data_IF_115421141504
#
_entry.id   IF_115421141504
#
_cell.length_a   1.000
_cell.length_b   1.000
_cell.length_c   1.000
_cell.angle_alpha   90.00
_cell.angle_beta   90.00
_cell.angle_gamma   90.00
#
_symmetry.space_group_name_H-M   'P 1'
#
loop_
_entity.id
_entity.type
_entity.pdbx_description
1 polymer ?
#
# COMPACT_ATOMS: atom_id res chain seq x y z
N UNK A 1 20.73 39.07 -26.21
CA UNK A 1 22.04 38.31 -25.49
C UNK A 1 21.39 37.08 -24.57
N UNK A 2 21.19 35.87 -24.48
CA UNK A 2 20.64 34.98 -23.68
C UNK A 2 21.95 34.67 -22.46
N UNK A 3 21.98 35.16 -21.27
CA UNK A 3 22.93 35.20 -20.18
C UNK A 3 22.59 33.74 -19.79
N UNK A 4 23.79 33.43 -19.87
CA UNK A 4 23.70 32.15 -19.82
C UNK A 4 24.33 31.70 -18.26
N UNK A 5 22.97 31.63 -17.18
CA UNK A 5 22.79 31.15 -15.89
C UNK A 5 23.67 29.98 -15.65
N UNK A 6 25.19 30.42 -15.49
CA UNK A 6 26.09 29.08 -14.55
C UNK A 6 25.21 28.19 -13.93
N UNK A 7 25.42 27.05 -14.57
CA UNK A 7 24.77 25.69 -13.04
C UNK A 7 25.52 26.03 -11.70
N UNK A 8 24.53 26.31 -10.88
CA UNK A 8 25.19 26.50 -9.58
C UNK A 8 25.95 25.28 -8.74
N UNK A 9 27.26 25.83 -8.42
CA UNK A 9 27.83 24.39 -8.10
C UNK A 9 26.93 23.28 -7.86
N UNK A 10 26.86 22.00 -8.20
CA UNK A 10 27.06 20.78 -7.95
C UNK A 10 27.97 19.98 -7.22
N UNK A 11 27.28 19.82 -5.85
CA UNK A 11 27.99 18.99 -5.09
C UNK A 11 27.90 17.49 -4.84
N UNK A 12 28.29 16.60 -4.75
CA UNK A 12 28.35 15.32 -4.83
C UNK A 12 29.05 14.50 -3.41
N UNK A 13 28.18 13.69 -2.46
CA UNK A 13 28.89 13.25 -1.24
C UNK A 13 28.46 11.84 -1.86
N UNK A 14 29.52 10.99 -1.91
CA UNK A 14 29.51 9.43 -2.11
C UNK A 14 30.33 8.25 -1.17
N UNK A 15 29.72 7.08 -0.77
CA UNK A 15 29.48 6.20 0.20
C UNK A 15 29.67 4.64 -0.47
N UNK A 16 30.36 3.91 0.03
CA UNK A 16 30.35 2.23 -0.20
C UNK A 16 30.91 1.61 0.75
N UNK A 17 30.48 0.22 0.51
CA UNK A 17 30.83 -1.10 1.57
C UNK A 17 31.01 -1.99 0.43
N UNK A 18 31.70 -3.16 1.26
CA UNK A 18 31.97 -4.02 0.93
C UNK A 18 31.85 -5.27 1.62
N UNK A 19 30.68 -5.14 3.16
CA UNK A 19 30.18 -5.60 3.77
C UNK A 19 29.55 -7.01 3.64
N UNK A 20 29.24 -8.11 4.55
CA UNK A 20 28.36 -8.94 4.05
C UNK A 20 27.05 -8.77 3.08
N UNK A 21 26.23 -9.75 3.01
CA UNK A 21 25.00 -9.27 1.94
C UNK A 21 24.26 -8.61 2.35
N UNK A 22 23.48 -7.64 1.53
CA UNK A 22 22.24 -6.66 2.01
C UNK A 22 21.03 -7.15 2.07
N UNK A 23 19.92 -7.72 2.60
CA UNK A 23 18.93 -8.21 2.36
C UNK A 23 17.78 -6.58 2.56
N UNK A 24 18.18 -5.64 2.96
CA UNK A 24 16.93 -4.44 2.44
C UNK A 24 17.49 -3.17 2.82
N UNK A 25 16.90 -1.45 2.29
CA UNK A 25 17.06 -0.44 2.30
C UNK A 25 16.47 0.11 2.94
N UNK A 26 16.68 0.94 4.14
CA UNK A 26 16.16 2.32 4.36
C UNK A 26 16.22 2.84 3.86
N UNK A 27 15.32 4.35 3.47
CA UNK A 27 15.35 5.47 3.09
C UNK A 27 14.77 6.50 4.11
N UNK A 28 15.76 7.32 4.72
CA UNK A 28 14.40 8.35 5.97
C UNK A 28 15.60 10.04 5.92
N UNK A 29 14.85 10.20 4.11
CA UNK A 29 15.14 11.92 4.23
C UNK A 29 14.11 12.47 2.68
N UNK A 30 13.85 13.59 2.90
CA UNK A 30 12.96 13.71 1.19
C UNK A 30 14.19 13.70 -0.33
N UNK A 31 13.37 13.98 -1.07
CA UNK A 31 14.18 13.74 -2.16
C UNK A 31 13.75 12.86 -3.08
N UNK A 32 14.81 13.00 -4.61
CA UNK A 32 14.18 11.66 -5.40
C UNK A 32 15.58 10.66 -5.65
N UNK A 33 15.28 9.46 -5.27
CA UNK A 33 16.03 7.89 -5.16
C UNK A 33 15.89 7.18 -6.58
N UNK A 34 16.91 6.55 -6.83
CA UNK A 34 17.03 5.71 -8.30
C UNK A 34 17.72 4.71 -7.54
N UNK A 35 16.81 3.49 -7.69
CA UNK A 35 17.51 2.04 -6.42
C UNK A 35 18.03 1.05 -7.94
N UNK A 36 19.31 0.87 -8.37
CA UNK A 36 19.47 -0.19 -9.34
C UNK A 36 19.86 -1.13 -8.70
N UNK A 37 20.74 -2.27 -9.45
CA UNK A 37 21.13 -3.23 -9.05
C UNK A 37 21.95 -3.59 -10.32
N UNK A 38 23.41 -3.70 -10.01
CA UNK A 38 24.53 -4.10 -10.86
C UNK A 38 25.69 -5.47 -10.56
N UNK A 39 25.45 -6.39 -11.01
CA UNK A 39 25.94 -7.83 -10.54
C UNK A 39 27.50 -7.66 -10.35
N UNK A 40 28.05 -6.47 -11.18
CA UNK A 40 29.25 -6.21 -11.59
C UNK A 40 30.23 -5.18 -10.88
N UNK A 41 28.98 -4.87 -9.84
CA UNK A 41 30.00 -3.95 -8.79
C UNK A 41 30.82 -4.40 -7.92
N UNK A 42 31.78 -3.83 -7.73
CA UNK A 42 33.19 -4.27 -6.72
C UNK A 42 32.49 -3.86 -5.39
N UNK A 43 31.59 -3.43 -4.69
CA UNK A 43 31.18 -3.34 -3.55
C UNK A 43 29.70 -3.86 -3.09
N UNK A 44 29.17 -3.83 -2.15
CA UNK A 44 28.28 -4.58 -1.27
C UNK A 44 26.75 -3.85 -2.02
N UNK A 45 27.41 -2.52 -1.69
CA UNK A 45 26.42 -1.05 -2.11
C UNK A 45 26.90 0.41 -1.77
N UNK A 46 26.72 1.28 -3.56
CA UNK A 46 27.29 2.27 -3.44
C UNK A 46 26.55 3.23 -3.65
N UNK A 47 26.29 4.29 -2.80
CA UNK A 47 25.58 5.14 -2.79
C UNK A 47 25.82 6.52 -3.14
N UNK A 48 25.41 7.50 -4.21
CA UNK A 48 25.53 8.72 -4.44
C UNK A 48 24.60 9.48 -4.07
N UNK A 49 25.22 10.62 -3.76
CA UNK A 49 23.92 11.19 -3.48
C UNK A 49 24.67 13.23 -4.14
N UNK A 50 23.51 14.43 -5.06
CA UNK A 50 24.18 15.01 -5.81
C UNK A 50 22.85 15.89 -4.97
N UNK A 51 23.51 17.54 -5.01
CA UNK A 51 22.79 18.61 -4.86
C UNK A 51 23.47 19.57 -4.98
N UNK A 52 22.57 20.89 -4.99
CA UNK A 52 23.11 21.91 -5.17
C UNK A 52 23.97 23.13 -3.86
N UNK A 53 23.62 21.92 -2.74
CA UNK A 53 23.64 22.51 -1.48
C UNK A 53 24.48 21.63 -0.81
N UNK A 54 25.44 22.04 -0.20
CA UNK A 54 26.40 21.08 0.43
C UNK A 54 25.77 20.83 1.89
N UNK A 55 24.89 21.75 2.81
CA UNK A 55 24.49 21.60 3.60
C UNK A 55 23.35 20.75 3.52
N UNK A 56 22.63 20.53 2.50
CA UNK A 56 21.79 19.30 2.65
C UNK A 56 22.51 17.72 2.40
N UNK A 57 24.02 17.95 1.78
CA UNK A 57 24.21 16.53 1.43
C UNK A 57 25.24 16.57 2.96
N UNK A 58 25.41 17.54 3.98
CA UNK A 58 26.72 17.20 5.32
C UNK A 58 25.23 16.79 6.05
N UNK A 59 23.82 16.67 6.22
CA UNK A 59 22.53 16.45 6.93
C UNK A 59 22.79 14.73 6.55
N UNK A 60 22.92 14.21 5.49
CA UNK A 60 23.00 12.86 5.66
C UNK A 60 23.69 11.79 5.63
N UNK A 61 23.48 10.97 6.58
CA UNK A 61 24.06 9.61 7.46
C UNK A 61 24.07 8.51 6.59
N UNK A 62 25.16 7.89 6.00
CA UNK A 62 25.10 6.52 5.66
C UNK A 62 25.47 5.39 6.45
N UNK A 63 24.65 4.01 6.70
CA UNK A 63 25.05 2.96 7.82
C UNK A 63 24.71 1.60 6.97
N UNK A 64 25.51 0.99 7.14
CA UNK A 64 24.94 -0.29 7.14
C UNK A 64 24.86 -1.10 8.65
N UNK A 65 23.29 -1.97 9.06
CA UNK A 65 23.00 -1.71 10.38
C UNK A 65 22.44 -3.47 9.93
N UNK A 66 22.80 -4.19 11.13
CA UNK A 66 21.58 -5.65 11.30
C UNK A 66 20.54 -5.19 12.52
N UNK A 67 19.30 -5.76 12.41
CA UNK A 67 18.50 -5.81 13.31
C UNK A 67 18.50 -7.33 13.72
N UNK A 68 17.93 -7.28 14.76
CA UNK A 68 17.97 -9.17 15.14
C UNK A 68 16.59 -9.05 15.44
N UNK A 69 15.48 -8.17 15.54
CA UNK A 69 14.38 -8.23 15.38
C UNK A 69 13.56 -8.43 13.83
N UNK A 70 12.19 -8.72 13.64
CA UNK A 70 11.42 -8.58 12.56
C UNK A 70 10.72 -7.32 12.10
N UNK A 71 11.44 -6.32 12.99
CA UNK A 71 10.66 -4.99 12.99
C UNK A 71 11.77 -3.85 13.53
N UNK A 72 12.07 -2.59 12.76
CA UNK A 72 13.06 -1.81 13.08
C UNK A 72 11.72 -0.14 13.78
N UNK A 73 12.62 0.17 13.98
CA UNK A 73 11.80 1.63 14.67
C UNK A 73 12.36 2.88 13.69
N UNK A 74 11.77 3.69 13.29
CA UNK A 74 11.73 4.40 11.68
C UNK A 74 11.36 6.36 12.82
N UNK A 75 12.17 7.24 12.53
CA UNK A 75 11.89 8.28 12.86
C UNK A 75 11.29 8.23 14.16
N UNK A 76 9.82 8.84 14.23
CA UNK A 76 8.84 9.60 15.49
C UNK A 76 8.53 8.20 16.29
N UNK A 77 9.24 7.10 16.11
CA UNK A 77 9.03 5.76 17.49
C UNK A 77 8.11 4.91 16.77
N UNK A 78 8.03 5.11 15.31
CA UNK A 78 7.48 4.13 14.02
C UNK A 78 7.65 2.69 13.97
N UNK A 79 7.02 1.80 14.01
CA UNK A 79 7.55 0.76 14.03
C UNK A 79 7.61 -0.10 12.62
N UNK A 80 8.45 -0.12 11.91
CA UNK A 80 7.67 -0.84 10.61
C UNK A 80 8.22 -2.69 10.66
N UNK A 81 7.60 -3.62 10.36
CA UNK A 81 7.60 -4.33 9.96
C UNK A 81 8.50 -5.42 8.87
N UNK A 82 9.42 -5.89 9.35
CA UNK A 82 10.15 -6.13 8.25
C UNK A 82 10.34 -8.11 8.08
N UNK A 83 10.61 -8.53 6.90
CA UNK A 83 10.33 -9.72 5.75
C UNK A 83 10.32 -10.72 6.56
N UNK A 84 11.26 -10.75 8.00
CA UNK A 84 12.17 -11.55 8.60
C UNK A 84 12.83 -10.70 9.35
N UNK A 85 13.13 -11.64 10.38
CA UNK A 85 14.63 -11.59 11.78
C UNK A 85 15.79 -11.56 11.13
N UNK A 86 16.85 -10.61 11.84
CA UNK A 86 18.20 -10.57 11.42
C UNK A 86 18.75 -10.57 10.15
N UNK A 87 18.18 -9.31 10.08
CA UNK A 87 18.47 -8.74 8.48
C UNK A 87 19.48 -7.75 8.43
N UNK A 88 20.52 -7.56 7.46
CA UNK A 88 21.18 -6.52 7.12
C UNK A 88 20.91 -5.92 6.24
N UNK A 89 20.43 -4.50 6.74
CA UNK A 89 20.41 -3.40 5.65
C UNK A 89 21.45 -2.31 5.76
N UNK A 90 20.66 -1.62 4.36
CA UNK A 90 21.41 0.26 4.24
C UNK A 90 20.83 1.08 5.15
N UNK A 91 20.79 1.98 5.69
CA UNK A 91 20.13 2.99 6.38
C UNK A 91 20.76 4.07 5.65
N UNK A 92 20.51 5.17 5.15
CA UNK A 92 20.42 6.70 4.82
C UNK A 92 19.63 7.08 4.99
N UNK A 93 19.73 8.11 6.38
CA UNK A 93 18.72 9.56 7.03
C UNK A 93 19.83 10.27 6.65
N UNK A 94 18.50 11.44 7.38
CA UNK A 94 19.03 12.92 7.77
C UNK A 94 18.83 12.77 9.24
N UNK A 95 19.99 13.67 9.24
CA UNK A 95 20.59 13.14 11.10
C UNK A 95 21.14 14.50 11.40
N UNK A 96 21.11 14.89 12.37
CA UNK A 96 22.01 16.27 12.97
C UNK A 96 22.04 15.65 14.59
N UNK A 97 23.15 16.19 15.30
CA UNK A 97 23.17 16.01 16.77
C UNK A 97 22.34 17.57 17.14
N UNK A 98 22.22 18.62 16.30
CA UNK A 98 21.80 19.86 17.11
C UNK A 98 20.76 20.10 15.82
N UNK A 99 19.73 21.24 16.13
CA UNK A 99 18.81 21.60 15.35
C UNK A 99 19.41 22.10 14.19
N UNK A 100 18.52 21.71 12.96
CA UNK A 100 19.58 21.79 11.52
C UNK A 100 18.11 22.20 10.33
N UNK A 101 18.94 23.14 9.49
CA UNK A 101 18.12 23.69 8.92
C UNK A 101 18.87 23.62 7.24
N UNK A 102 18.57 22.87 6.36
CA UNK A 102 18.67 22.93 5.80
C UNK A 102 17.88 22.65 3.91
N UNK A 103 18.27 23.56 2.79
CA UNK A 103 17.43 23.78 1.75
C UNK A 103 18.38 23.45 0.46
N UNK A 104 18.04 23.03 -0.48
CA UNK A 104 18.60 23.00 -1.88
C UNK A 104 17.85 21.35 -2.55
N UNK A 105 18.27 21.29 -4.09
CA UNK A 105 17.96 20.18 -4.46
C UNK A 105 18.79 18.92 -4.00
N UNK A 106 18.24 17.85 -4.33
CA UNK A 106 18.23 16.34 -3.63
C UNK A 106 18.10 15.20 -4.88
N UNK A 107 19.04 14.52 -5.78
CA UNK A 107 19.24 13.19 -5.88
C UNK A 107 20.29 12.36 -5.37
N UNK A 108 20.21 10.78 -5.22
CA UNK A 108 20.15 10.21 -4.19
C UNK A 108 20.20 8.66 -5.46
N UNK A 109 21.60 8.16 -5.68
CA UNK A 109 21.51 6.73 -6.42
C UNK A 109 21.89 5.89 -5.48
N UNK A 110 21.21 4.96 -5.13
CA UNK A 110 21.51 3.82 -5.17
C UNK A 110 21.97 2.72 -5.56
N UNK A 111 22.87 2.08 -5.56
CA UNK A 111 23.22 0.59 -6.40
C UNK A 111 23.84 0.05 -6.16
N UNK A 112 23.18 -1.40 -5.10
CA UNK A 112 23.11 -2.77 -5.10
C UNK A 112 24.27 -3.69 -5.99
N UNK A 113 24.64 -4.93 -4.96
CA UNK A 113 25.46 -5.54 -5.84
C UNK A 113 24.13 -6.46 -6.13
N UNK A 114 23.50 -7.28 -5.61
CA UNK A 114 22.34 -8.14 -5.17
C UNK A 114 21.16 -7.44 -5.04
N UNK A 115 19.66 -8.06 -6.04
CA UNK A 115 18.78 -8.07 -5.58
C UNK A 115 18.23 -7.92 -3.82
N UNK A 116 17.46 -6.87 -3.54
CA UNK A 116 16.96 -6.61 -2.08
C UNK A 116 15.70 -7.50 -2.22
N UNK A 117 15.43 -8.02 -0.75
CA UNK A 117 14.04 -7.93 -0.20
C UNK A 117 12.90 -7.31 0.08
N UNK A 118 13.46 -6.06 0.45
CA UNK A 118 12.68 -4.91 1.09
C UNK A 118 13.48 -3.66 1.09
N UNK A 119 12.59 -2.67 0.78
CA UNK A 119 12.66 -1.61 0.53
C UNK A 119 11.55 0.02 1.63
N UNK A 120 12.24 0.33 2.10
CA UNK A 120 11.24 1.48 3.11
C UNK A 120 11.70 2.53 2.76
N UNK A 121 11.05 3.62 2.42
CA UNK A 121 11.63 5.18 2.04
C UNK A 121 10.66 6.09 2.70
N UNK A 122 10.80 7.31 2.95
CA UNK A 122 10.60 8.59 2.81
C UNK A 122 10.15 9.10 1.95
N UNK A 123 10.78 8.99 0.90
CA UNK A 123 11.24 9.80 -0.49
C UNK A 123 11.01 9.28 -1.79
N UNK A 124 11.00 10.23 -2.75
CA UNK A 124 10.00 9.67 -4.26
C UNK A 124 11.15 8.82 -4.94
N UNK A 125 11.06 7.47 -4.48
CA UNK A 125 11.73 6.64 -4.76
C UNK A 125 11.32 5.64 -6.31
N UNK A 126 12.35 5.58 -7.09
CA UNK A 126 12.16 4.38 -8.38
C UNK A 126 12.87 3.19 -7.73
N UNK A 127 12.62 2.11 -8.42
CA UNK A 127 13.01 0.52 -8.29
C UNK A 127 12.74 0.27 -9.67
N UNK A 128 14.43 0.67 -10.01
CA UNK A 128 14.35 -0.12 -11.33
C UNK A 128 14.80 -1.51 -11.68
N UNK A 129 14.00 -2.31 -12.54
CA UNK A 129 13.61 -3.77 -13.11
C UNK A 129 14.90 -4.33 -12.44
N UNK A 130 14.73 -5.45 -11.80
CA UNK A 130 16.27 -6.12 -11.27
C UNK A 130 16.80 -5.61 -9.82
N UNK A 131 15.99 -4.50 -9.09
CA UNK A 131 16.62 -4.12 -7.90
C UNK A 131 15.90 -5.52 -6.51
N UNK A 132 14.74 -5.98 -6.97
CA UNK A 132 14.24 -6.43 -6.22
C UNK A 132 14.31 -8.13 -6.29
N UNK A 133 14.23 -9.38 -5.50
CA UNK A 133 14.73 -10.38 -5.34
C UNK A 133 13.57 -10.99 -6.10
N UNK A 134 13.49 -11.96 -6.69
CA UNK A 134 12.69 -12.95 -7.25
C UNK A 134 12.88 -14.39 -7.33
N UNK A 135 12.21 -14.93 -6.68
CA UNK A 135 12.07 -16.80 -6.86
C UNK A 135 10.75 -17.08 -5.91
N UNK A 136 10.52 -18.30 -6.35
CA UNK A 136 8.89 -19.06 -5.63
C UNK A 136 9.14 -18.97 -3.93
N UNK A 137 10.76 -18.51 -3.26
CA UNK A 137 10.27 -18.92 -1.92
C UNK A 137 11.05 -17.27 -1.23
N UNK A 138 10.92 -16.17 -1.86
CA UNK A 138 11.51 -14.83 -1.70
C UNK A 138 10.22 -14.11 -1.67
N UNK A 139 10.67 -13.51 -0.49
CA UNK A 139 9.45 -12.35 0.10
C UNK A 139 9.96 -10.74 -0.40
N UNK A 140 8.95 -10.15 -0.14
CA UNK A 140 9.40 -8.60 -1.27
C UNK A 140 8.24 -7.74 -0.50
N UNK A 141 8.88 -6.91 0.27
CA UNK A 141 8.21 -5.67 0.86
C UNK A 141 8.21 -4.46 0.72
N UNK A 142 7.43 -3.79 0.35
CA UNK A 142 7.73 -1.95 -0.27
C UNK A 142 6.86 -1.57 0.70
N UNK A 143 7.58 -0.73 1.29
CA UNK A 143 7.08 0.64 2.44
C UNK A 143 7.39 2.12 1.89
N UNK A 144 6.31 3.03 1.42
CA UNK A 144 5.81 4.48 1.48
C UNK A 144 5.83 5.04 3.22
N UNK A 145 7.01 5.23 3.66
CA UNK A 145 6.65 5.90 5.16
C UNK A 145 6.36 7.77 5.35
N UNK A 146 5.80 8.31 4.29
CA UNK A 146 5.64 9.67 4.47
C UNK A 146 5.26 10.11 2.82
N UNK A 147 5.51 11.70 2.99
CA UNK A 147 4.93 11.73 1.35
C UNK A 147 5.47 11.13 -0.13
N UNK A 148 6.96 10.64 0.12
CA UNK A 148 7.40 9.89 -0.92
C UNK A 148 6.43 8.80 -1.56
N UNK A 149 6.57 8.66 -3.05
CA UNK A 149 6.14 7.81 -3.58
C UNK A 149 6.92 6.26 -4.16
N UNK A 150 7.24 4.99 -3.98
CA UNK A 150 7.41 4.03 -4.11
C UNK A 150 6.85 3.49 -6.12
N UNK A 151 8.18 3.79 -6.63
CA UNK A 151 7.48 3.28 -7.99
C UNK A 151 8.29 1.77 -8.22
N UNK A 152 8.06 0.94 -9.03
CA UNK A 152 8.57 -0.34 -9.61
C UNK A 152 8.17 -0.66 -10.98
N UNK A 153 8.75 -1.30 -12.00
CA UNK A 153 8.08 -1.90 -13.08
C UNK A 153 8.95 -2.81 -13.48
N UNK A 154 8.58 -4.23 -13.34
CA UNK A 154 9.20 -4.94 -13.47
C UNK A 154 9.45 -5.58 -14.65
N UNK A 155 10.43 -6.11 -15.26
CA UNK A 155 10.23 -6.19 -17.00
C UNK A 155 10.20 -7.96 -17.35
N UNK A 156 9.92 -8.71 -15.94
CA UNK A 156 10.01 -10.30 -16.23
C UNK A 156 8.77 -10.99 -15.68
N UNK A 157 9.05 -11.74 -15.53
CA UNK A 157 7.78 -12.86 -14.66
C UNK A 157 8.30 -12.75 -13.34
N UNK A 158 7.01 -12.05 -12.62
CA UNK A 158 7.34 -12.16 -11.17
C UNK A 158 7.26 -13.47 -10.39
N UNK A 159 7.67 -14.17 -9.60
CA UNK A 159 7.46 -15.51 -8.86
C UNK A 159 8.01 -14.91 -7.56
N UNK A 160 7.14 -15.41 -6.40
CA UNK A 160 7.14 -14.66 -5.22
C UNK A 160 6.99 -16.07 -4.37
N UNK A 161 6.93 -15.88 -2.59
CA UNK A 161 6.32 -16.82 -1.92
C UNK A 161 5.44 -15.62 -1.59
N UNK A 162 5.89 -14.39 -1.06
CA UNK A 162 5.02 -13.02 -0.39
C UNK A 162 5.45 -11.85 -0.89
N UNK A 163 4.31 -11.01 -0.96
CA UNK A 163 4.33 -9.51 -1.65
C UNK A 163 3.56 -8.94 -1.14
N UNK A 164 4.83 -7.81 0.27
CA UNK A 164 3.85 -6.95 1.01
C UNK A 164 3.97 -5.36 0.11
N UNK A 165 2.97 -4.73 -0.24
CA UNK A 165 2.69 -3.39 -0.40
C UNK A 165 2.32 -2.04 0.49
N UNK A 166 3.19 -1.74 0.91
CA UNK A 166 2.31 -0.65 2.08
C UNK A 166 2.35 0.92 1.87
N UNK A 167 1.62 1.60 2.06
CA UNK A 167 2.17 2.80 2.52
C UNK A 167 1.24 3.47 3.55
N UNK A 168 1.64 4.63 4.45
CA UNK A 168 1.78 5.21 5.79
C UNK A 168 2.01 6.38 5.61
N UNK A 169 1.34 7.24 4.89
CA UNK A 169 1.21 8.64 4.14
C UNK A 169 0.31 8.99 3.61
N UNK A 170 1.14 10.20 2.73
CA UNK A 170 0.46 10.79 1.82
C UNK A 170 0.84 10.08 0.51
N UNK A 171 2.13 9.68 0.52
CA UNK A 171 3.27 9.03 -0.79
C UNK A 171 2.53 7.46 -1.40
N UNK A 172 2.87 7.44 -2.97
CA UNK A 172 1.93 6.21 -3.27
C UNK A 172 2.79 4.88 -3.76
N UNK A 173 2.39 3.45 -3.08
CA UNK A 173 3.04 2.47 -3.96
C UNK A 173 2.58 1.92 -4.54
N UNK A 174 3.62 1.72 -6.33
CA UNK A 174 3.34 1.11 -7.27
C UNK A 174 4.08 0.33 -7.73
N UNK A 175 4.06 -1.43 -7.62
CA UNK A 175 4.27 -2.42 -8.47
C UNK A 175 3.33 -2.53 -9.68
N UNK A 176 4.25 -2.52 -11.10
CA UNK A 176 3.94 -3.15 -11.96
C UNK A 176 4.78 -4.60 -12.31
N UNK A 177 4.12 -4.80 -13.49
CA UNK A 177 4.89 -6.03 -14.26
C UNK A 177 4.53 -6.33 -15.60
N UNK A 178 5.53 -5.83 -16.28
CA UNK A 178 5.32 -6.05 -17.95
C UNK A 178 4.79 -7.24 -18.17
N UNK A 179 4.60 -8.11 -17.96
CA UNK A 179 4.24 -9.89 -17.86
C UNK A 179 3.37 -10.25 -16.57
N UNK A 180 3.50 -11.02 -15.99
CA UNK A 180 2.45 -12.01 -14.91
C UNK A 180 3.28 -12.05 -13.70
N UNK A 181 2.38 -11.76 -12.50
CA UNK A 181 2.42 -12.28 -10.68
C UNK A 181 2.18 -13.26 -10.08
N UNK A 182 3.28 -13.89 -10.14
CA UNK A 182 2.64 -15.44 -9.54
C UNK A 182 3.26 -15.36 -7.62
N UNK A 183 2.01 -15.51 -6.99
CA UNK A 183 2.63 -15.02 -5.69
C UNK A 183 2.28 -16.42 -4.81
N UNK A 184 2.96 -17.44 -4.17
CA UNK A 184 2.52 -18.44 -3.59
C UNK A 184 1.63 -18.76 -2.70
N UNK A 185 2.01 -17.62 -1.73
CA UNK A 185 1.43 -17.64 -0.33
C UNK A 185 0.22 -16.33 0.10
N UNK A 186 1.17 -15.00 -0.54
CA UNK A 186 0.20 -14.22 -0.58
C UNK A 186 0.73 -12.51 -0.66
N UNK A 187 -0.12 -11.92 -0.93
CA UNK A 187 -0.32 -10.35 -1.40
C UNK A 187 -0.88 -9.95 -0.29
N UNK A 188 0.23 -8.81 -0.11
CA UNK A 188 -0.47 -7.92 1.09
C UNK A 188 -1.06 -6.50 0.99
N UNK A 189 -1.77 -5.64 0.59
CA UNK A 189 -2.29 -4.38 0.31
C UNK A 189 -2.30 -3.64 1.45
N UNK A 190 -1.50 -2.45 1.83
CA UNK A 190 -1.95 -2.00 2.80
C UNK A 190 -1.93 -0.63 2.80
N UNK A 191 -2.97 0.10 3.24
CA UNK A 191 -2.71 1.76 3.49
C UNK A 191 -3.23 1.84 4.76
N UNK A 192 -2.34 3.35 5.59
CA UNK A 192 -2.40 3.53 6.45
C UNK A 192 -2.23 5.21 6.61
N UNK A 193 -3.31 6.01 6.02
CA UNK A 193 -2.65 7.71 5.12
C UNK A 193 -3.81 8.05 4.75
N UNK A 194 -3.13 8.37 3.81
CA UNK A 194 -4.28 9.36 2.05
C UNK A 194 -3.62 8.63 0.86
N UNK A 195 -2.42 8.33 0.91
CA UNK A 195 -1.44 7.68 -0.15
C UNK A 195 -1.99 6.29 -0.84
N UNK A 196 -1.70 6.13 -1.87
CA UNK A 196 -2.76 4.51 -2.54
C UNK A 196 -1.47 3.42 -2.87
N UNK A 197 -1.97 2.40 -2.69
CA UNK A 197 -1.44 1.27 -3.34
C UNK A 197 -2.01 0.86 -4.64
N UNK A 198 -1.04 0.35 -5.49
CA UNK A 198 -1.39 -0.16 -7.05
C UNK A 198 -0.39 -1.18 -7.40
N UNK A 199 -1.12 -2.39 -7.43
CA UNK A 199 -0.92 -3.82 -7.84
C UNK A 199 -1.19 -4.26 -9.69
N UNK A 200 0.05 -3.79 -10.49
CA UNK A 200 -0.71 -4.30 -11.72
C UNK A 200 0.31 -5.52 -12.93
N UNK A 201 -0.39 -6.29 -13.21
CA UNK A 201 0.16 -6.73 -14.37
C UNK A 201 -0.31 -7.11 -15.61
N UNK A 202 0.84 -6.84 -16.41
CA UNK A 202 0.10 -6.97 -18.00
C UNK A 202 -0.27 -8.33 -18.78
N UNK A 203 -0.44 -8.72 -17.83
CA UNK A 203 -0.63 -10.52 -18.17
C UNK A 203 -1.82 -11.21 -17.09
N UNK A 204 -1.09 -11.91 -16.20
CA UNK A 204 -2.06 -12.69 -14.77
C UNK A 204 -0.93 -11.75 -13.49
N UNK A 205 -2.47 -12.11 -12.96
CA UNK A 205 -2.02 -12.16 -11.24
C UNK A 205 -2.76 -13.51 -10.50
N UNK A 206 -1.82 -14.18 -10.26
CA UNK A 206 -1.86 -15.50 -9.40
C UNK A 206 -1.79 -15.40 -8.29
N UNK A 207 -2.36 -15.78 -7.29
CA UNK A 207 -1.99 -16.12 -5.90
C UNK A 207 -3.15 -16.38 -5.00
N UNK A 208 -2.29 -16.80 -3.45
CA UNK A 208 -3.79 -17.46 -3.08
C UNK A 208 -3.79 -16.77 -1.88
N UNK A 209 -3.62 -16.01 -1.23
CA UNK A 209 -4.35 -15.26 -0.23
C UNK A 209 -4.51 -13.61 -0.66
N UNK A 210 -5.31 -13.05 -1.10
CA UNK A 210 -5.11 -11.41 -1.43
C UNK A 210 -5.16 -10.84 -0.41
N UNK A 211 -4.80 -10.02 0.27
CA UNK A 211 -5.30 -9.17 1.34
C UNK A 211 -4.69 -7.91 1.33
N UNK A 212 -6.39 -7.01 1.69
CA UNK A 212 -6.07 -5.40 1.45
C UNK A 212 -7.02 -4.96 3.10
N UNK A 213 -5.82 -4.04 3.62
CA UNK A 213 -6.17 -2.76 4.28
C UNK A 213 -5.93 -2.16 4.50
N UNK A 214 -7.11 -0.59 4.38
CA UNK A 214 -6.88 0.51 4.54
C UNK A 214 -7.67 1.14 5.47
N UNK A 215 -6.96 1.87 6.09
CA UNK A 215 -6.82 2.74 7.71
C UNK A 215 -6.97 4.18 7.37
N UNK A 216 -8.02 5.08 7.13
CA UNK A 216 -7.68 6.33 6.20
C UNK A 216 -8.76 6.69 4.88
N UNK A 217 -7.92 7.48 3.69
CA UNK A 217 -8.41 8.33 3.07
C UNK A 217 -7.91 7.36 1.64
N UNK A 218 -6.94 6.75 1.59
CA UNK A 218 -6.20 6.53 0.47
C UNK A 218 -6.67 5.19 -0.14
N UNK A 219 -6.78 4.73 -1.22
CA UNK A 219 -7.09 3.85 -2.33
C UNK A 219 -5.59 2.57 -2.45
N UNK A 220 -6.63 1.59 -2.93
CA UNK A 220 -6.15 0.26 -3.18
C UNK A 220 -6.27 -0.39 -4.63
N UNK A 221 -5.65 -0.47 -5.54
CA UNK A 221 -5.95 -0.86 -6.74
C UNK A 221 -4.79 -2.24 -7.09
N UNK A 222 -5.52 -3.38 -7.25
CA UNK A 222 -5.04 -4.85 -7.79
C UNK A 222 -5.72 -4.72 -9.52
N UNK A 223 -4.71 -5.01 -10.28
CA UNK A 223 -5.54 -4.84 -11.99
C UNK A 223 -4.47 -5.91 -12.45
N UNK A 224 -5.33 -6.98 -13.48
CA UNK A 224 -4.46 -7.51 -14.77
C UNK A 224 -4.95 -8.24 -15.90
N UNK A 225 -4.21 -7.63 -16.92
CA UNK A 225 -5.39 -7.01 -18.17
C UNK A 225 -5.47 -8.16 -18.75
N UNK A 226 -4.92 -9.91 -18.34
CA UNK A 226 -5.31 -11.38 -18.31
C UNK A 226 -5.98 -11.90 -17.18
N UNK A 227 -5.57 -12.48 -16.37
CA UNK A 227 -6.30 -13.31 -15.34
C UNK A 227 -6.00 -12.87 -14.17
N UNK A 228 -7.00 -12.08 -13.26
CA UNK A 228 -6.91 -12.18 -11.60
C UNK A 228 -7.49 -13.81 -10.86
N UNK A 229 -5.99 -14.27 -10.59
CA UNK A 229 -6.77 -15.52 -9.78
C UNK A 229 -6.18 -15.57 -7.73
N UNK A 230 -7.51 -15.32 -7.08
CA UNK A 230 -7.04 -16.02 -5.96
C UNK A 230 -8.00 -17.32 -5.53
N UNK A 231 -7.16 -17.63 -4.11
CA UNK A 231 -8.14 -18.40 -3.35
C UNK A 231 -8.83 -17.80 -2.48
N UNK A 232 -8.40 -17.38 -1.47
CA UNK A 232 -9.28 -16.13 -0.43
C UNK A 232 -8.53 -15.01 -1.06
N UNK A 233 -9.61 -14.04 -0.82
CA UNK A 233 -9.56 -12.54 -0.81
C UNK A 233 -10.00 -11.79 0.44
N UNK A 234 -9.64 -11.48 0.83
CA UNK A 234 -10.52 -10.26 2.11
C UNK A 234 -9.99 -8.52 2.10
N UNK A 235 -10.86 -8.01 2.16
CA UNK A 235 -10.64 -6.87 2.32
C UNK A 235 -11.17 -6.30 3.43
N UNK A 236 -10.50 -5.32 4.04
CA UNK A 236 -10.98 -4.37 5.21
C UNK A 236 -10.79 -3.19 5.32
N UNK A 237 -11.65 -2.63 5.14
CA UNK A 237 -11.92 -0.95 4.97
C UNK A 237 -12.25 -0.06 6.26
N UNK A 238 -11.34 0.65 6.93
CA UNK A 238 -11.54 1.88 7.60
C UNK A 238 -11.38 3.08 7.04
N UNK A 239 -12.76 3.89 7.39
CA UNK A 239 -12.20 5.31 6.66
C UNK A 239 -13.35 5.75 5.42
N UNK A 240 -12.67 6.32 4.67
CA UNK A 240 -13.26 7.24 3.09
C UNK A 240 -12.33 6.30 2.34
N UNK A 241 -11.53 5.35 2.33
CA UNK A 241 -10.35 4.75 1.08
C UNK A 241 -11.45 4.12 0.17
N UNK A 242 -10.60 3.93 -1.19
CA UNK A 242 -11.75 2.84 -2.26
C UNK A 242 -10.46 1.57 -2.77
N UNK A 243 -11.58 0.68 -2.70
CA UNK A 243 -11.08 -0.49 -2.99
C UNK A 243 -11.29 -0.84 -4.49
N UNK A 244 -10.17 -1.46 -5.76
CA UNK A 244 -10.90 -1.76 -6.92
C UNK A 244 -10.01 -3.00 -7.41
N UNK A 245 -10.24 -4.06 -7.72
CA UNK A 245 -9.53 -5.13 -8.70
C UNK A 245 -10.48 -5.20 -9.76
N UNK A 246 -9.49 -5.47 -10.93
CA UNK A 246 -9.90 -5.29 -12.33
C UNK A 246 -9.50 -6.59 -12.83
N UNK A 247 -9.84 -7.09 -13.56
CA UNK A 247 -9.79 -8.41 -14.80
C UNK A 247 -10.14 -8.45 -15.58
N UNK A 248 -9.62 -8.83 -17.10
CA UNK A 248 -10.73 -9.52 -18.33
C UNK A 248 -11.17 -10.75 -17.48
N UNK A 249 -10.57 -11.80 -16.63
CA UNK A 249 -11.33 -12.68 -16.16
C UNK A 249 -10.40 -13.00 -14.81
N UNK A 250 -11.91 -12.63 -14.11
CA UNK A 250 -11.05 -13.16 -12.55
C UNK A 250 -11.90 -13.99 -11.91
N UNK A 251 -11.28 -14.80 -10.72
CA UNK A 251 -11.89 -15.67 -9.94
C UNK A 251 -11.34 -15.82 -8.80
N UNK A 252 -12.13 -16.29 -7.53
CA UNK A 252 -11.83 -16.31 -6.47
C UNK A 252 -12.77 -17.76 -5.88
N UNK A 253 -11.92 -18.45 -5.02
CA UNK A 253 -12.78 -19.31 -3.88
C UNK A 253 -13.84 -18.69 -3.30
N UNK A 254 -13.27 -18.13 -2.17
CA UNK A 254 -13.78 -16.74 -0.96
C UNK A 254 -13.36 -15.18 -1.20
N UNK A 255 -14.34 -14.21 -1.10
CA UNK A 255 -14.17 -13.12 -0.98
C UNK A 255 -14.82 -12.36 0.35
N UNK A 256 -14.11 -12.44 1.50
CA UNK A 256 -14.44 -11.78 2.56
C UNK A 256 -14.46 -10.03 2.50
N UNK A 257 -15.36 -9.59 2.83
CA UNK A 257 -15.24 -8.18 2.90
C UNK A 257 -15.79 -7.47 3.76
N UNK A 258 -14.81 -6.36 5.23
CA UNK A 258 -15.68 -5.74 6.27
C UNK A 258 -14.80 -4.36 6.27
N UNK A 259 -16.27 -3.52 5.54
CA UNK A 259 -16.40 -2.32 5.46
C UNK A 259 -16.85 -1.66 6.54
N UNK A 260 -15.98 -0.48 7.19
CA UNK A 260 -16.67 0.20 8.50
C UNK A 260 -16.09 2.06 7.20
N UNK A 261 -16.88 2.08 6.44
CA UNK A 261 -16.11 3.01 5.38
C UNK A 261 -17.81 3.52 4.82
N UNK A 262 -17.32 5.38 4.64
CA UNK A 262 -18.10 5.90 3.02
C UNK A 262 -17.13 5.85 2.01
N UNK A 263 -16.66 4.96 1.76
CA UNK A 263 -15.69 4.61 0.15
C UNK A 263 -16.37 3.32 -0.41
N UNK A 264 -15.83 3.61 -1.51
CA UNK A 264 -16.36 2.39 -2.19
C UNK A 264 -15.06 1.01 -2.97
N UNK A 265 -16.48 -0.19 -2.52
CA UNK A 265 -14.99 -1.70 -3.12
C UNK A 265 -15.82 -2.45 -4.03
N UNK A 266 -15.07 -2.51 -5.39
CA UNK A 266 -15.21 -2.74 -6.06
C UNK A 266 -14.45 -4.47 -6.15
N UNK A 267 -15.08 -5.20 -6.20
CA UNK A 267 -14.50 -6.27 -6.58
C UNK A 267 -15.32 -7.59 -7.40
N UNK A 268 -16.01 -7.45 -8.19
CA UNK A 268 -16.57 -7.72 -9.27
C UNK A 268 -16.14 -7.99 -10.63
N UNK A 269 -14.97 -7.50 -10.43
CA UNK A 269 -14.55 -7.94 -11.64
C UNK A 269 -13.95 -9.97 -11.19
N UNK A 270 -13.94 -9.94 -9.71
CA UNK A 270 -13.68 -11.91 -9.50
C UNK A 270 -15.22 -12.18 -9.09
N UNK A 271 -15.43 -13.09 -10.47
CA UNK A 271 -16.12 -14.18 -9.74
C UNK A 271 -15.99 -15.29 -8.87
N UNK A 272 -16.87 -15.05 -7.60
CA UNK A 272 -16.50 -15.60 -6.14
C UNK A 272 -17.13 -16.96 -6.09
N UNK A 273 -16.74 -17.95 -6.11
CA UNK A 273 -17.92 -18.63 -5.53
C UNK A 273 -18.42 -18.48 -3.93
N UNK A 274 -18.39 -18.54 -2.79
CA UNK A 274 -18.75 -17.53 -1.97
C UNK A 274 -18.23 -16.35 -1.78
N UNK A 275 -19.29 -15.40 -1.11
CA UNK A 275 -18.68 -13.73 -0.71
C UNK A 275 -19.50 -13.40 0.48
N UNK A 276 -18.75 -12.76 1.47
CA UNK A 276 -19.23 -12.56 3.06
C UNK A 276 -19.12 -10.97 2.93
N UNK A 277 -19.84 -10.06 3.24
CA UNK A 277 -19.91 -8.93 3.09
C UNK A 277 -20.52 -8.46 4.35
N UNK A 278 -19.74 -7.57 5.16
CA UNK A 278 -20.35 -6.54 6.43
C UNK A 278 -19.71 -5.27 6.33
N UNK A 279 -21.23 -4.75 5.94
CA UNK A 279 -21.00 -3.22 5.68
C UNK A 279 -21.85 -2.31 6.29
N UNK A 280 -20.86 -1.40 7.16
CA UNK A 280 -21.15 -0.13 8.40
C UNK A 280 -20.98 0.97 7.64
N UNK A 281 -21.66 1.54 7.14
CA UNK A 281 -21.51 3.27 6.92
C UNK A 281 -22.58 3.58 5.75
N UNK A 282 -21.81 4.67 4.74
CA UNK A 282 -22.41 5.01 3.48
C UNK A 282 -22.02 4.49 2.36
N UNK A 283 -20.68 3.77 2.01
CA UNK A 283 -20.19 3.40 0.98
C UNK A 283 -21.05 1.92 0.23
N UNK A 284 -20.70 2.04 -1.05
CA UNK A 284 -21.01 0.86 -2.12
C UNK A 284 -20.18 -0.58 -1.61
N UNK A 285 -20.56 -1.58 -1.49
CA UNK A 285 -20.00 -2.61 -2.16
C UNK A 285 -20.54 -2.96 -3.64
N UNK A 286 -20.00 -3.42 -4.28
CA UNK A 286 -20.18 -4.08 -5.74
C UNK A 286 -18.90 -5.71 -5.57
N UNK A 287 -19.58 -6.85 -5.81
CA UNK A 287 -19.46 -8.50 -5.47
C UNK A 287 -19.82 -9.29 -7.00
N UNK A 288 -19.09 -9.61 -7.43
CA UNK A 288 -19.54 -10.94 -8.48
C UNK A 288 -19.58 -12.30 -7.52
N UNK A 289 -20.74 -12.72 -7.59
CA UNK A 289 -20.73 -13.90 -6.93
C UNK A 289 -21.48 -15.33 -7.95
N UNK A 290 -21.17 -16.61 -7.19
CA UNK A 290 -21.84 -17.47 -8.03
C UNK A 290 -22.78 -18.65 -7.01
N UNK A 291 -22.22 -18.71 -6.09
CA UNK A 291 -23.55 -19.38 -5.27
C UNK A 291 -23.63 -18.79 -4.01
N UNK A 292 -23.04 -19.03 -3.16
CA UNK A 292 -23.65 -18.31 -1.74
C UNK A 292 -23.16 -16.47 -1.39
N UNK A 293 -23.80 -15.70 -1.40
CA UNK A 293 -23.92 -14.57 -0.91
C UNK A 293 -24.14 -14.21 0.69
N UNK A 294 -23.78 -13.69 1.37
CA UNK A 294 -23.88 -13.44 2.86
C UNK A 294 -23.56 -11.78 3.23
N UNK A 295 -24.77 -11.28 3.39
CA UNK A 295 -24.13 -9.66 3.74
C UNK A 295 -25.37 -8.89 4.85
N UNK A 296 -24.65 -8.51 5.35
CA UNK A 296 -24.76 -7.54 6.37
C UNK A 296 -24.73 -5.83 6.60
N UNK A 297 -25.78 -5.42 6.95
CA UNK A 297 -24.88 -3.70 6.62
C UNK A 297 -26.41 -3.07 7.08
N UNK A 298 -25.15 -2.04 7.72
CA UNK A 298 -25.54 -0.90 9.31
C UNK A 298 -25.35 0.08 8.40
N UNK A 299 -26.51 0.83 8.16
CA UNK A 299 -26.06 2.53 7.45
C UNK A 299 -27.38 2.42 6.07
N UNK A 300 -26.35 3.24 5.31
CA UNK A 300 -26.92 4.21 4.15
C UNK A 300 -26.63 3.09 2.99
N UNK A 301 -25.11 2.57 2.99
CA UNK A 301 -24.75 2.06 2.00
C UNK A 301 -25.12 0.75 1.64
N UNK A 302 -24.74 0.12 0.35
CA UNK A 302 -25.41 -0.68 -0.11
C UNK A 302 -24.44 -1.89 -0.55
N UNK A 303 -25.12 -2.74 -0.86
CA UNK A 303 -23.90 -4.61 -1.25
C UNK A 303 -25.30 -4.59 -2.71
N UNK A 304 -24.50 -4.71 -3.81
CA UNK A 304 -24.46 -4.84 -4.84
C UNK A 304 -23.71 -6.29 -5.18
N UNK A 305 -24.37 -7.06 -6.13
CA UNK A 305 -24.04 -7.81 -7.11
C UNK A 305 -23.89 -7.83 -8.23
N UNK A 306 -23.17 -7.83 -9.31
CA UNK A 306 -23.23 -7.58 -10.86
C UNK A 306 -23.29 -8.81 -11.05
N UNK A 307 -23.83 -9.41 -12.34
CA UNK A 307 -24.55 -10.15 -13.44
C UNK A 307 -23.65 -10.81 -14.15
N UNK A 308 -23.20 -10.34 -14.23
CA UNK A 308 -21.72 -10.93 -15.51
C UNK A 308 -22.31 -12.47 -16.45
N UNK A 309 -22.50 -13.22 -15.35
CA UNK A 309 -22.88 -14.35 -16.14
C UNK A 309 -23.45 -15.79 -15.24
N UNK A 310 -23.63 -15.76 -14.01
CA UNK A 310 -24.86 -16.43 -13.20
C UNK A 310 -25.11 -15.60 -11.63
N UNK A 311 -26.96 -15.88 -11.42
CA UNK A 311 -27.36 -15.26 -10.42
C UNK A 311 -27.26 -16.13 -9.45
N UNK A 312 -26.83 -15.35 -8.25
CA UNK A 312 -26.32 -16.31 -7.05
C UNK A 312 -27.44 -17.02 -6.80
N UNK A 313 -26.98 -18.45 -6.44
CA UNK A 313 -27.82 -19.62 -5.91
C UNK A 313 -28.85 -18.98 -4.33
N UNK A 314 -28.08 -18.92 -3.86
CA UNK A 314 -27.82 -18.21 -2.38
C UNK A 314 -27.58 -17.08 -2.04
N UNK A 315 -29.24 -16.07 -1.89
CA UNK A 315 -29.17 -14.60 -1.80
C UNK A 315 -29.65 -14.50 0.34
N UNK A 316 -29.02 -13.25 0.77
CA UNK A 316 -29.69 -13.04 1.93
C UNK A 316 -31.14 -12.78 1.93
N UNK A 317 -31.83 -13.57 2.57
CA UNK A 317 -33.28 -13.28 2.80
C UNK A 317 -33.70 -12.13 3.72
N UNK A 318 -34.09 -11.31 3.26
CA UNK A 318 -34.26 -10.26 4.11
C UNK A 318 -34.92 -10.38 5.50
N UNK A 319 -34.48 -9.80 6.22
CA UNK A 319 -34.79 -9.91 7.55
C UNK A 319 -35.36 -8.93 8.35
N UNK A 320 -36.88 -8.80 9.32
CA UNK A 320 -37.22 -7.90 9.65
C UNK A 320 -38.61 -7.46 9.34
N UNK A 321 -38.95 -6.96 10.92
CA UNK A 321 -41.03 -6.35 10.97
C UNK A 321 -40.94 -5.44 9.90
N UNK A 322 -42.07 -4.89 9.32
CA UNK A 322 -41.90 -3.72 8.06
C UNK A 322 -41.70 -2.34 8.40
N UNK A 323 -40.83 -2.08 9.60
CA UNK A 323 -40.46 -0.81 9.99
C UNK A 323 -39.15 -1.28 10.07
N UNK A 324 -38.48 -1.83 10.09
CA UNK A 324 -36.57 -2.24 9.63
C UNK A 324 -36.35 -3.17 9.32
N UNK A 325 -36.61 -3.17 8.11
CA UNK A 325 -35.64 -3.47 6.95
C UNK A 325 -34.38 -3.01 6.80
N UNK A 326 -33.81 -4.39 7.17
CA UNK A 326 -32.31 -4.25 6.15
C UNK A 326 -32.05 -4.46 5.08
N UNK A 327 -31.27 -3.82 3.93
CA UNK A 327 -31.47 -3.77 3.18
C UNK A 327 -30.58 -5.22 2.53
N UNK A 328 -31.04 -6.24 1.75
CA UNK A 328 -30.94 -7.21 1.16
C UNK A 328 -30.10 -7.07 -0.07
N UNK A 329 -29.07 -7.21 -0.72
CA UNK A 329 -27.80 -7.44 -1.35
C UNK A 329 -28.68 -7.36 -2.85
N UNK A 330 -28.71 -6.40 -3.68
CA UNK A 330 -29.15 -5.64 -4.87
C UNK A 330 -28.71 -6.15 -5.94
N UNK A 331 -29.23 -6.65 -7.01
CA UNK A 331 -28.52 -6.55 -8.44
C UNK A 331 -28.15 -5.00 -9.21
N UNK A 332 -27.42 -5.19 -9.60
CA UNK A 332 -26.81 -3.95 -10.81
C UNK A 332 -26.22 -4.91 -12.06
N UNK A 333 -26.57 -3.91 -13.07
CA UNK A 333 -25.85 -3.88 -14.55
C UNK A 333 -25.08 -3.30 -14.34
N UNK A 334 -24.75 -2.10 -13.57
CA UNK A 334 -23.49 -1.50 -13.63
C UNK A 334 -21.78 -2.19 -13.34
N UNK A 335 -20.85 -2.12 -13.69
CA UNK A 335 -19.58 -2.54 -13.50
C UNK A 335 -18.91 -1.37 -13.02
N UNK A 336 -18.77 -1.01 -11.69
CA UNK A 336 -18.09 0.09 -12.03
C UNK A 336 -16.60 -0.13 -11.32
N UNK A 337 -16.01 -0.46 -12.59
CA UNK A 337 -13.98 -0.20 -12.11
C UNK A 337 -13.20 1.26 -12.10
N UNK A 338 -13.12 0.86 -11.45
CA UNK A 338 -12.17 2.47 -11.33
C UNK A 338 -10.62 1.91 -11.80
N UNK A 339 -10.31 1.99 -12.84
CA UNK A 339 -9.00 1.77 -13.52
C UNK A 339 -7.95 2.78 -13.00
N UNK A 340 -7.31 2.36 -12.47
CA UNK A 340 -5.81 2.91 -12.31
C UNK A 340 -4.98 3.24 -13.01
N UNK A 341 -4.92 4.22 -13.80
CA UNK A 341 -3.74 4.82 -14.45
C UNK A 341 -2.81 4.78 -14.35
N UNK A 342 -1.26 3.85 -13.91
CA UNK A 342 -0.11 4.14 -13.84
C UNK A 342 0.24 5.12 -13.98
N UNK A 343 0.83 5.52 -12.47
CA UNK A 343 1.97 7.11 -12.39
C UNK A 343 3.05 7.10 -13.03
N UNK A 344 3.32 7.73 -13.84
CA UNK A 344 4.50 7.98 -14.60
C UNK A 344 5.72 7.37 -13.79
N UNK A 345 6.85 6.84 -14.28
CA UNK A 345 8.25 6.99 -13.61
C UNK A 345 8.84 8.60 -13.68
N UNK A 346 9.00 9.14 -12.54
CA UNK A 346 9.80 9.99 -12.31
C UNK A 346 10.69 10.24 -12.88
N UNK A 347 11.19 11.61 -13.96
CA UNK A 347 12.85 11.80 -14.28
C UNK A 347 13.48 11.59 -13.51
N UNK A 348 15.01 11.03 -14.36
CA UNK A 348 16.34 11.09 -13.23
C UNK A 348 16.98 12.28 -12.73
N UNK A 349 16.19 13.23 -12.58
CA UNK A 349 16.55 14.67 -12.07
C UNK A 349 16.32 14.72 -11.04
N UNK A 350 17.31 15.89 -9.94
CA UNK A 350 16.75 16.21 -8.09
C UNK A 350 15.89 16.97 -8.06
N UNK A 351 15.23 17.03 -7.50
CA UNK A 351 13.92 17.94 -6.59
C UNK A 351 14.32 18.53 -5.55
N UNK A 352 13.71 19.38 -5.58
CA UNK A 352 13.96 20.27 -4.40
C UNK A 352 13.19 19.93 -2.79
N UNK A 353 14.36 20.21 -2.24
CA UNK A 353 14.23 19.71 -0.49
C UNK A 353 13.65 20.75 0.28
N UNK A 354 13.40 20.39 1.78
CA UNK A 354 13.94 21.62 2.63
C UNK A 354 13.69 19.57 3.69
N UNK A 355 15.29 20.16 4.66
CA UNK A 355 15.26 19.64 5.75
C UNK A 355 15.03 19.92 7.01
N UNK A 356 14.31 20.24 7.73
CA UNK A 356 14.29 20.78 9.32
C UNK A 356 14.37 19.28 9.85
N UNK A 357 15.44 19.46 11.05
CA UNK A 357 15.67 18.63 12.38
C UNK A 357 15.63 19.41 13.45
N UNK A 358 14.43 19.00 14.27
CA UNK A 358 14.10 19.91 15.26
C UNK A 358 14.67 18.58 16.64
N UNK A 359 15.73 18.90 17.30
CA UNK A 359 16.18 18.53 18.78
C UNK A 359 15.04 18.48 20.08
N UNK A 360 13.74 18.12 19.82
CA UNK A 360 12.59 18.44 21.18
C UNK A 360 13.01 17.26 21.96
N UNK A 361 13.56 17.75 23.18
CA UNK A 361 13.76 16.33 24.47
C UNK A 361 12.32 15.40 24.61
N UNK A 362 11.38 15.75 23.48
CA UNK A 362 9.98 14.83 23.67
C UNK A 362 10.24 14.27 22.66
N UNK A 363 10.33 14.55 21.35
CA UNK A 363 10.31 13.64 20.17
C UNK A 363 11.59 13.74 19.65
N UNK A 364 11.91 13.27 18.38
CA UNK A 364 13.09 13.10 17.99
C UNK A 364 11.97 12.93 16.26
N UNK A 365 11.39 13.53 16.14
CA UNK A 365 10.55 13.76 15.03
C UNK A 365 10.99 14.98 13.74
N UNK A 366 12.05 14.07 13.04
CA UNK A 366 12.35 14.76 11.71
C UNK A 366 11.02 15.10 11.12
N UNK A 367 10.86 16.54 10.68
CA UNK A 367 9.49 17.00 9.16
C UNK A 367 10.63 17.01 8.04
N UNK A 368 10.00 16.47 7.47
CA UNK A 368 10.63 16.23 6.14
C UNK A 368 9.18 16.85 5.17
N UNK A 369 10.13 17.67 4.78
CA UNK A 369 9.11 18.24 2.85
C UNK A 369 9.95 18.47 2.25
N UNK A 370 9.71 18.26 0.79
CA UNK A 370 9.53 17.88 -0.41
C UNK A 370 8.72 18.47 -1.37
N UNK A 371 8.69 19.36 -2.29
CA UNK A 371 8.26 20.05 -3.33
C UNK A 371 8.06 19.28 -4.39
N UNK A 372 7.49 18.09 -4.58
CA UNK A 372 7.03 17.49 -5.99
C UNK A 372 6.30 18.20 -6.74
N UNK A 373 6.69 18.68 -7.90
CA UNK A 373 5.74 19.17 -9.02
C UNK A 373 5.00 18.41 -9.47
N UNK A 374 3.86 18.22 -9.30
CA UNK A 374 3.02 17.12 -9.60
C UNK A 374 2.08 16.75 -8.70
N UNK A 375 1.01 17.83 -8.29
CA UNK A 375 -0.60 16.77 -7.62
C UNK A 375 -0.93 16.65 -8.60
N UNK A 376 -1.20 15.61 -9.51
CA UNK A 376 -2.39 14.92 -10.29
C UNK A 376 -3.47 15.00 -9.50
N UNK A 377 -4.87 15.87 -9.19
CA UNK A 377 -6.01 15.50 -8.65
C UNK A 377 -6.48 14.61 -9.35
N UNK A 378 -7.10 13.55 -8.29
CA UNK A 378 -8.01 12.06 -9.13
C UNK A 378 -9.02 13.70 -8.62
N UNK A 379 -10.05 13.75 -9.76
CA UNK A 379 -11.51 14.07 -9.96
C UNK A 379 -12.16 12.88 -9.17
N UNK A 380 -12.49 12.73 -8.27
CA UNK A 380 -13.74 12.29 -7.68
C UNK A 380 -14.69 13.46 -7.54
N UNK A 381 -15.78 13.06 -8.48
CA UNK A 381 -17.34 13.86 -8.27
C UNK A 381 -17.85 13.49 -7.34
N UNK A 382 -17.65 14.27 -5.76
CA UNK A 382 -19.63 14.52 -4.88
C UNK A 382 -18.53 15.41 -4.31
N UNK A 383 -19.82 16.59 -4.09
CA UNK A 383 -19.75 17.97 -3.28
C UNK A 383 -19.38 17.37 -1.66
N UNK A 384 -18.33 18.52 -1.55
CA UNK A 384 -18.11 18.24 -0.19
C UNK A 384 -18.58 19.09 0.81
N UNK A 385 -19.03 18.45 1.86
CA UNK A 385 -19.51 19.74 3.27
C UNK A 385 -18.51 19.23 4.11
N UNK A 386 -17.26 20.17 4.58
CA UNK A 386 -16.86 19.66 5.84
C UNK A 386 -17.21 19.26 7.02
N UNK A 387 -16.68 18.46 7.70
CA UNK A 387 -17.39 17.76 9.10
C UNK A 387 -15.83 17.44 9.77
N UNK A 388 -15.34 18.14 11.49
CA UNK A 388 -14.51 17.91 11.81
C UNK A 388 -14.17 17.03 12.53
N UNK A 389 -12.27 16.68 12.64
CA UNK A 389 -12.17 15.53 12.98
C UNK A 389 -11.75 15.04 13.87
N UNK A 390 -12.63 15.58 14.79
CA UNK A 390 -12.92 15.28 16.67
C UNK A 390 -13.30 14.34 17.00
N UNK A 391 -14.56 13.07 16.28
CA UNK A 391 -15.52 12.33 16.39
C UNK A 391 -14.78 11.06 15.78
N UNK A 392 -13.93 10.60 15.42
CA UNK A 392 -13.47 9.65 14.52
C UNK A 392 -12.51 8.54 15.75
N UNK A 393 -12.20 9.21 16.87
CA UNK A 393 -12.02 7.85 18.16
C UNK A 393 -12.70 7.04 18.30
N UNK A 394 -13.89 7.66 18.77
CA UNK A 394 -14.94 6.54 19.44
C UNK A 394 -15.82 6.40 18.79
N UNK A 395 -16.18 6.43 17.54
CA UNK A 395 -16.80 5.13 16.18
C UNK A 395 -16.26 3.97 16.33
N UNK A 396 -14.70 4.53 15.51
CA UNK A 396 -14.32 2.82 15.45
C UNK A 396 -14.03 2.29 16.87
N UNK A 397 -13.45 2.58 17.87
CA UNK A 397 -13.78 1.88 18.96
C UNK A 397 -15.10 1.18 19.40
N UNK A 398 -16.19 1.56 19.89
CA UNK A 398 -17.39 1.04 19.43
C UNK A 398 -17.62 -0.01 18.27
N UNK A 399 -17.38 0.14 17.45
CA UNK A 399 -17.54 -0.47 15.85
C UNK A 399 -16.46 -1.87 16.35
N UNK A 400 -15.32 -2.22 16.97
CA UNK A 400 -14.61 -3.30 17.04
C UNK A 400 -15.64 -3.76 18.39
N UNK A 401 -15.70 -3.01 18.97
CA UNK A 401 -16.59 -3.95 20.01
C UNK A 401 -17.96 -4.13 19.38
N UNK A 402 -18.17 -3.66 18.57
CA UNK A 402 -19.69 -4.29 18.36
C UNK A 402 -19.31 -5.74 17.14
N UNK A 403 -18.17 -5.46 16.69
CA UNK A 403 -18.06 -6.45 15.38
C UNK A 403 -17.47 -8.00 16.24
N UNK A 404 -16.87 -7.42 17.80
CA UNK A 404 -16.20 -8.70 18.25
C UNK A 404 -17.45 -8.98 19.26
N UNK A 405 -18.66 -8.44 19.47
CA UNK A 405 -19.90 -8.87 20.36
C UNK A 405 -20.77 -9.58 18.99
N UNK A 406 -20.76 -9.25 17.71
CA UNK A 406 -20.98 -9.97 16.73
C UNK A 406 -20.67 -11.60 16.56
N UNK A 407 -19.17 -11.80 16.36
CA UNK A 407 -18.35 -12.90 16.19
C UNK A 407 -18.33 -13.34 17.54
N UNK A 408 -18.39 -13.56 18.94
CA UNK A 408 -18.78 -14.12 19.73
C UNK A 408 -20.41 -14.37 20.17
N UNK A 409 -21.62 -13.60 19.48
CA UNK A 409 -22.60 -14.49 19.42
C UNK A 409 -22.63 -15.55 18.68
N UNK A 410 -22.21 -15.86 17.47
CA UNK A 410 -22.03 -16.76 16.34
C UNK A 410 -21.00 -17.65 17.07
N UNK A 411 -20.36 -17.99 17.64
CA UNK A 411 -20.15 -18.86 18.22
C UNK A 411 -20.76 -19.21 19.72
N UNK A 412 -22.01 -18.79 20.33
CA UNK A 412 -22.65 -19.37 21.35
C UNK A 412 -24.01 -20.11 20.70
N UNK A 413 -24.20 -20.23 19.26
CA UNK A 413 -25.55 -20.60 18.78
C UNK A 413 -25.04 -22.27 18.53
N UNK A 414 -24.49 -23.16 19.63
CA UNK A 414 -24.29 -24.33 19.14
C UNK A 414 -25.53 -24.83 20.11
N UNK A 415 -26.72 -25.51 20.28
CA UNK A 415 -27.41 -26.62 21.12
C UNK A 415 -28.65 -26.15 21.48
N UNK A 416 -30.01 -25.96 20.57
CA UNK A 416 -30.90 -26.14 20.99
C UNK A 416 -31.30 -27.72 21.19
N UNK A 417 -31.14 -28.55 22.40
CA UNK A 417 -31.53 -29.50 22.68
C UNK A 417 -33.51 -29.34 22.42
N UNK A 418 -34.08 -30.37 21.56
CA UNK A 418 -35.73 -30.54 21.50
C UNK A 418 -36.02 -31.29 22.55
N UNK A 419 -37.27 -30.56 23.55
CA UNK A 419 -38.01 -31.20 24.27
C UNK A 419 -39.05 -32.01 23.69
N UNK A 420 -38.58 -33.50 24.22
CA UNK A 420 -40.05 -34.58 23.79
C UNK A 420 -41.37 -33.95 24.05
N UNK A 421 -42.35 -34.43 23.60
CA UNK A 421 -43.53 -33.98 23.69
C UNK A 421 -44.05 -34.32 24.79
#
# INVERSE_FOLDING_TARGET
MATIVSAANTFTKAWNTTTSSLEGILLQFPGRVFVNQDPALKATVRVVATSDSQAVLDLLAFNVTQTPDDAITVGCNRHVVLPQANQTYLNVSATSDSAAYAAGSLLVRVTVQRAVSWIKSTADTVLVSGTLVNGANKLVSIAALGAGSITTTAKYPVKLANLTLSTTGAGNVQFAATTSVNVTNGVSLSVAGLGSVALKANSDITVRNLLTSITGAGSVFASANGVLKAHDVRTTVAGKGNVSYAASQGSTVTNTISSASSGHIYTESLLAQNATVTLAGSGDIVVQVNDTLTATTSGKGQVLYYNKTVNPAHLPQPKGWWVFTSPGAAATSVNPVDTLTLWPEPAKEPVNVVIELNSSLLSRCVVQTFKSGGQLSLSASSAQTPVDAATFGGVAFALLVLIAFVILKKQKRIGYVALPK
#
